data_IF_623536500901
#
_entry.id   IF_623536500901
#
_cell.length_a   1.000
_cell.length_b   1.000
_cell.length_c   1.000
_cell.angle_alpha   90.00
_cell.angle_beta   90.00
_cell.angle_gamma   90.00
#
_symmetry.space_group_name_H-M   'P 1'
#
loop_
_entity.id
_entity.type
_entity.pdbx_description
1 polymer ?
#
# COMPACT_ATOMS: atom_id res chain seq x y z
N UNK A 1 -2.02 29.08 10.00
CA UNK A 1 -3.18 29.53 10.89
C UNK A 1 -4.68 28.39 10.60
N UNK A 2 -5.02 27.57 11.09
CA UNK A 2 -6.14 27.41 11.00
C UNK A 2 -7.77 28.03 11.09
N UNK A 3 -8.43 28.06 9.81
CA UNK A 3 -9.92 28.90 10.05
C UNK A 3 -10.66 28.87 11.53
N UNK A 4 -10.89 29.67 11.77
CA UNK A 4 -11.94 30.10 13.45
C UNK A 4 -12.99 28.78 13.72
N UNK A 5 -13.62 28.49 12.75
CA UNK A 5 -14.40 27.42 12.87
C UNK A 5 -14.54 27.02 11.27
N UNK A 6 -13.81 25.45 10.99
CA UNK A 6 -13.97 24.77 9.91
C UNK A 6 -14.83 23.97 9.79
N UNK A 7 -16.04 23.60 8.87
CA UNK A 7 -16.93 22.99 9.09
C UNK A 7 -16.36 21.52 8.74
N UNK A 8 -15.45 21.09 8.11
CA UNK A 8 -15.02 19.98 7.25
C UNK A 8 -13.54 20.08 7.40
N UNK A 9 -12.69 18.73 7.98
CA UNK A 9 -11.26 18.77 7.31
C UNK A 9 -11.32 17.10 6.80
N UNK A 10 -10.53 17.88 5.84
CA UNK A 10 -10.83 16.84 4.85
C UNK A 10 -9.19 16.19 4.49
N UNK A 11 -8.97 14.55 4.62
CA UNK A 11 -7.60 13.71 4.52
C UNK A 11 -7.21 13.11 3.43
N UNK A 12 -6.66 12.93 2.54
CA UNK A 12 -5.87 12.54 2.00
C UNK A 12 -5.19 11.04 2.72
N UNK A 13 -5.35 9.73 2.29
CA UNK A 13 -5.04 8.36 2.97
C UNK A 13 -3.74 8.32 2.76
N UNK A 14 -3.48 8.27 1.34
CA UNK A 14 -1.58 7.82 1.67
C UNK A 14 -0.84 8.77 1.73
N UNK A 15 0.12 8.87 2.56
CA UNK A 15 1.15 9.99 2.88
C UNK A 15 0.79 10.65 3.94
N UNK A 16 -1.17 10.93 4.17
CA UNK A 16 -1.19 12.11 4.82
C UNK A 16 -1.74 11.18 5.93
N UNK A 17 -3.16 10.29 6.26
CA UNK A 17 -2.85 8.97 7.33
C UNK A 17 -2.00 8.22 7.37
N UNK A 18 -1.69 7.37 6.39
CA UNK A 18 -0.94 6.05 6.21
C UNK A 18 0.57 6.31 5.97
N UNK A 19 1.31 5.59 6.51
CA UNK A 19 2.78 5.20 6.09
C UNK A 19 2.91 4.49 4.70
N UNK A 20 2.78 5.55 3.72
CA UNK A 20 2.74 5.72 1.86
C UNK A 20 4.00 4.27 2.32
N UNK A 21 5.14 4.42 2.80
CA UNK A 21 6.33 3.67 2.22
C UNK A 21 6.30 2.52 2.79
N UNK A 22 5.97 2.11 4.13
CA UNK A 22 5.34 1.19 5.06
C UNK A 22 4.71 0.70 4.21
N UNK A 23 3.33 0.39 3.42
CA UNK A 23 2.54 -0.04 2.93
C UNK A 23 2.83 -0.26 1.80
N UNK A 24 3.68 0.45 0.58
CA UNK A 24 4.16 -0.24 -0.31
C UNK A 24 5.47 -1.37 -0.31
N UNK A 25 6.61 -0.64 0.72
CA UNK A 25 7.59 -2.09 0.87
C UNK A 25 7.03 -3.44 1.15
N UNK A 26 6.11 -3.15 2.43
CA UNK A 26 5.53 -4.21 2.95
C UNK A 26 4.92 -5.22 1.94
N UNK A 27 3.82 -4.33 0.75
CA UNK A 27 3.27 -5.49 -0.31
C UNK A 27 4.32 -5.83 -1.19
N UNK A 28 4.94 -5.09 -1.32
CA UNK A 28 6.41 -5.30 -2.51
C UNK A 28 7.09 -6.62 -2.27
N UNK A 29 7.38 -6.70 -0.58
CA UNK A 29 8.01 -7.74 -0.47
C UNK A 29 6.86 -9.36 -0.39
N UNK A 30 5.88 -9.10 0.15
CA UNK A 30 4.62 -10.25 0.09
C UNK A 30 4.34 -10.35 -1.40
N UNK A 31 4.64 -9.14 -2.52
CA UNK A 31 4.46 -10.27 -3.96
C UNK A 31 5.90 -10.97 -4.51
N UNK A 32 6.67 -10.23 -3.75
CA UNK A 32 7.97 -11.00 -4.19
C UNK A 32 8.35 -12.48 -3.97
N UNK A 33 8.03 -12.62 -2.14
CA UNK A 33 7.65 -13.84 -1.84
C UNK A 33 6.92 -14.64 -2.19
N UNK A 34 5.40 -14.30 -2.99
CA UNK A 34 4.89 -15.06 -3.18
C UNK A 34 5.45 -15.55 -5.00
N UNK A 35 6.21 -15.02 -5.24
CA UNK A 35 6.40 -15.07 -6.79
C UNK A 35 7.75 -16.14 -6.40
N UNK A 36 8.51 -16.05 -5.62
CA UNK A 36 9.28 -17.32 -5.39
C UNK A 36 8.54 -18.83 -5.11
N UNK A 37 7.57 -18.54 -4.22
CA UNK A 37 7.21 -19.33 -3.63
C UNK A 37 6.41 -20.53 -5.40
N UNK A 38 5.87 -19.55 -6.07
CA UNK A 38 5.60 -20.14 -7.23
C UNK A 38 6.57 -20.86 -7.97
N UNK A 39 7.82 -20.46 -7.60
CA UNK A 39 9.25 -20.62 -8.73
C UNK A 39 10.47 -21.33 -7.17
N UNK A 40 9.86 -22.22 -6.60
CA UNK A 40 10.84 -22.81 -5.83
C UNK A 40 11.87 -23.50 -6.03
N UNK A 41 12.23 -24.16 -7.39
CA UNK A 41 13.05 -24.74 -8.06
C UNK A 41 14.22 -23.75 -8.75
N UNK A 42 14.41 -22.25 -8.43
CA UNK A 42 15.33 -21.32 -8.94
C UNK A 42 15.96 -20.54 -7.47
N UNK A 43 16.99 -21.86 -7.65
CA UNK A 43 17.62 -21.17 -6.21
C UNK A 43 18.26 -20.05 -6.90
N UNK A 44 18.57 -19.54 -8.05
CA UNK A 44 19.27 -18.67 -8.75
C UNK A 44 18.68 -17.19 -8.66
N UNK A 45 17.19 -16.91 -8.53
CA UNK A 45 16.52 -15.53 -8.13
C UNK A 45 16.64 -15.19 -7.15
N UNK A 46 17.30 -14.07 -7.06
CA UNK A 46 17.77 -13.24 -5.59
C UNK A 46 16.32 -12.57 -5.72
N UNK A 47 16.08 -12.53 -4.72
CA UNK A 47 14.88 -11.74 -3.65
C UNK A 47 15.21 -10.50 -4.15
N UNK A 48 16.44 -10.00 -3.66
CA UNK A 48 16.96 -8.35 -3.80
C UNK A 48 16.89 -7.92 -5.50
N UNK A 49 16.86 -8.94 -6.56
CA UNK A 49 16.56 -8.55 -7.77
C UNK A 49 15.46 -8.31 -8.57
N UNK A 50 14.05 -9.10 -7.45
CA UNK A 50 12.69 -8.82 -7.97
C UNK A 50 12.23 -7.49 -7.11
N UNK A 51 13.17 -7.05 -5.87
CA UNK A 51 12.97 -5.92 -4.79
C UNK A 51 13.43 -5.12 -5.59
N UNK A 52 14.88 -4.69 -5.89
CA UNK A 52 15.21 -3.66 -6.62
C UNK A 52 14.29 -2.95 -8.27
N UNK A 53 13.95 -4.16 -8.96
CA UNK A 53 13.46 -4.32 -10.07
C UNK A 53 11.77 -3.42 -9.66
N UNK A 54 11.42 -3.66 -8.72
CA UNK A 54 10.06 -3.37 -8.32
C UNK A 54 10.25 -2.03 -7.64
N UNK A 55 11.47 -1.22 -7.46
CA UNK A 55 11.42 -0.34 -6.90
C UNK A 55 11.75 -0.32 -5.13
N UNK A 56 11.99 -1.12 -4.62
CA UNK A 56 12.63 -1.43 -2.95
C UNK A 56 13.48 -1.75 -3.08
N UNK A 57 14.49 -0.90 -2.37
CA UNK A 57 15.92 -1.30 -1.72
C UNK A 57 16.16 -2.47 -0.68
N UNK A 58 16.29 -3.29 -1.04
CA UNK A 58 16.43 -5.07 -0.36
C UNK A 58 17.23 -4.76 1.05
N UNK A 59 18.23 -3.77 1.23
CA UNK A 59 18.64 -3.74 2.18
C UNK A 59 18.35 -2.51 3.32
N UNK A 60 17.44 -1.78 2.79
CA UNK A 60 17.16 -0.57 3.72
C UNK A 60 15.82 -0.56 4.15
N UNK A 61 15.14 -1.36 2.92
CA UNK A 61 13.34 -1.18 3.20
C UNK A 61 13.32 0.20 2.99
N UNK A 62 13.70 0.89 1.51
CA UNK A 62 13.64 1.96 1.64
C UNK A 62 12.93 1.99 0.07
N UNK A 63 12.07 2.56 -0.32
CA UNK A 63 11.41 2.87 -1.83
C UNK A 63 12.58 3.40 -2.39
N UNK A 64 12.64 3.35 -3.86
CA UNK A 64 13.71 4.15 -4.40
C UNK A 64 12.59 5.49 -4.89
N UNK A 65 12.95 6.61 -4.80
CA UNK A 65 12.32 7.86 -5.04
C UNK A 65 11.76 7.82 -6.52
N UNK A 66 12.70 7.14 -7.45
CA UNK A 66 11.89 6.71 -8.68
C UNK A 66 11.88 5.33 -9.47
N UNK A 67 11.20 4.53 -8.16
CA UNK A 67 10.57 3.34 -8.18
C UNK A 67 8.98 3.12 -8.96
N UNK A 68 9.18 2.51 -9.40
CA UNK A 68 7.43 1.59 -10.00
C UNK A 68 6.50 1.57 -9.23
N UNK A 69 7.17 1.24 -8.04
CA UNK A 69 5.72 0.66 -7.14
C UNK A 69 5.70 1.89 -6.03
N UNK A 70 3.60 2.14 -6.35
CA UNK A 70 3.11 2.90 -5.50
C UNK A 70 3.24 4.10 -6.47
N UNK A 71 3.54 4.35 -7.71
CA UNK A 71 3.58 5.79 -8.89
C UNK A 71 3.05 5.01 -9.82
N UNK A 72 3.32 3.57 -10.48
CA UNK A 72 3.49 3.32 -11.69
C UNK A 72 2.19 1.93 -11.79
N UNK A 73 1.79 1.62 -13.13
CA UNK A 73 0.28 0.68 -12.78
C UNK A 73 0.36 -0.10 -12.51
N UNK A 74 -0.34 -1.23 -12.17
CA UNK A 74 -0.54 -2.48 -11.46
C UNK A 74 -0.02 -3.14 -12.47
N UNK A 75 -0.08 -3.46 -13.95
CA UNK A 75 -0.10 -3.91 -14.93
C UNK A 75 1.50 -3.52 -15.49
N UNK A 76 2.61 -2.65 -15.08
CA UNK A 76 3.85 -2.28 -15.65
C UNK A 76 4.45 -2.94 -14.53
N UNK A 77 4.20 -2.89 -13.41
CA UNK A 77 4.85 -3.71 -12.11
C UNK A 77 4.81 -5.08 -12.35
N UNK A 78 3.89 -5.65 -12.58
CA UNK A 78 3.58 -7.22 -13.07
C UNK A 78 4.41 -6.89 -14.32
N UNK A 79 4.54 -6.41 -15.37
CA UNK A 79 5.44 -6.55 -16.94
C UNK A 79 6.74 -6.66 -15.93
N UNK A 80 7.33 -5.59 -15.25
CA UNK A 80 8.55 -5.57 -14.46
C UNK A 80 8.96 -7.10 -14.01
N UNK A 81 8.29 -7.25 -13.19
CA UNK A 81 8.84 -8.58 -11.98
C UNK A 81 8.72 -9.80 -13.42
N UNK A 82 8.28 -9.75 -14.33
CA UNK A 82 7.86 -10.78 -15.30
C UNK A 82 9.26 -10.90 -16.29
N UNK A 83 9.52 -9.52 -16.71
CA UNK A 83 10.70 -9.70 -17.60
C UNK A 83 11.97 -9.89 -16.17
N UNK A 84 11.70 -9.56 -14.97
CA UNK A 84 13.20 -10.38 -14.29
C UNK A 84 13.22 -11.39 -14.04
N UNK A 85 12.02 -12.54 -14.15
CA UNK A 85 11.72 -13.91 -14.38
C UNK A 85 12.39 -14.45 -15.65
N UNK A 86 11.95 -13.50 -16.59
CA UNK A 86 12.47 -14.15 -17.87
C UNK A 86 13.98 -14.02 -18.38
N UNK A 87 14.82 -12.92 -17.67
CA UNK A 87 15.69 -12.82 -17.17
C UNK A 87 16.44 -13.79 -16.38
N UNK A 88 16.42 -14.50 -15.22
CA UNK A 88 16.03 -15.62 -14.99
C UNK A 88 16.16 -16.76 -16.07
N UNK A 89 15.47 -17.10 -17.16
CA UNK A 89 15.36 -18.65 -17.59
C UNK A 89 13.92 -19.04 -17.43
N UNK A 90 13.33 -18.33 -16.90
CA UNK A 90 11.57 -18.46 -16.54
C UNK A 90 11.20 -17.99 -17.69
N UNK A 91 10.34 -18.98 -18.65
CA UNK A 91 9.77 -18.14 -19.81
C UNK A 91 8.20 -18.46 -20.14
N UNK A 92 7.83 -19.51 -19.01
CA UNK A 92 6.36 -20.18 -18.62
C UNK A 92 6.26 -20.03 -17.13
N UNK A 93 4.37 -19.90 -17.31
CA UNK A 93 3.95 -20.33 -16.21
C UNK A 93 4.27 -19.11 -15.09
N UNK A 94 4.59 -17.97 -15.66
CA UNK A 94 5.16 -16.52 -14.61
C UNK A 94 4.36 -16.38 -13.43
N UNK A 95 2.99 -16.86 -13.40
CA UNK A 95 1.87 -16.85 -11.89
C UNK A 95 1.88 -14.97 -11.24
N UNK A 96 2.68 -14.20 -12.13
CA UNK A 96 3.36 -12.72 -11.56
C UNK A 96 2.06 -12.26 -11.30
N UNK A 97 0.81 -12.38 -12.18
CA UNK A 97 -0.65 -11.74 -11.82
C UNK A 97 -1.48 -12.46 -10.61
N UNK A 98 -1.16 -13.90 -10.75
CA UNK A 98 -1.72 -14.89 -9.21
C UNK A 98 -1.21 -14.17 -8.06
N UNK A 99 0.38 -13.96 -7.94
CA UNK A 99 0.71 -13.39 -6.47
C UNK A 99 0.91 -12.34 -6.16
N UNK A 100 -0.02 -11.41 -7.14
CA UNK A 100 -0.28 -10.00 -6.75
C UNK A 100 -1.65 -9.92 -6.46
N UNK A 101 -2.61 -11.12 -7.03
CA UNK A 101 -4.25 -10.89 -6.66
C UNK A 101 -4.01 -11.79 -4.95
N UNK A 102 -3.48 -12.56 -4.96
CA UNK A 102 -2.86 -13.73 -4.01
C UNK A 102 -2.67 -12.30 -2.60
N UNK A 103 -1.70 -10.93 -3.07
CA UNK A 103 -0.89 -10.49 -2.04
C UNK A 103 -1.86 -9.60 -1.76
N UNK A 104 -2.93 -9.25 -2.24
CA UNK A 104 -3.96 -8.64 -2.20
C UNK A 104 -4.87 -8.41 -1.27
N UNK A 105 -5.34 -10.35 -1.50
CA UNK A 105 -5.99 -10.76 -0.44
C UNK A 105 -5.57 -11.13 0.69
N UNK A 106 -4.50 -11.12 0.99
CA UNK A 106 -3.30 -11.43 2.59
C UNK A 106 -3.43 -10.33 2.99
N UNK A 107 -3.03 -9.30 2.02
CA UNK A 107 -3.18 -7.41 2.39
C UNK A 107 -4.43 -7.34 3.18
N UNK A 108 -5.87 -7.47 2.94
CA UNK A 108 -6.93 -7.13 3.21
C UNK A 108 -7.14 -8.05 4.53
N UNK A 109 -6.68 -9.26 4.23
CA UNK A 109 -7.40 -10.03 5.32
C UNK A 109 -6.54 -9.62 6.57
N UNK A 110 -4.96 -9.34 6.79
CA UNK A 110 -3.81 -9.14 7.55
C UNK A 110 -3.62 -7.84 7.25
N UNK A 111 -4.77 -6.94 7.56
CA UNK A 111 -4.73 -5.18 7.25
C UNK A 111 -3.74 -4.90 8.45
N UNK A 112 -4.38 -5.01 9.51
CA UNK A 112 -3.19 -4.60 10.23
C UNK A 112 -1.50 -4.72 10.38
N UNK A 113 -1.16 -5.48 9.18
CA UNK A 113 0.52 -5.96 8.98
C UNK A 113 1.21 -5.10 7.82
N UNK A 114 0.49 -4.19 7.23
CA UNK A 114 0.31 -3.48 6.03
C UNK A 114 -0.15 -1.96 6.31
N UNK A 115 -0.68 -1.64 7.49
CA UNK A 115 -1.36 0.21 7.64
C UNK A 115 -0.55 0.52 9.00
N UNK A 116 0.59 1.56 8.57
CA UNK A 116 0.65 2.34 10.04
C UNK A 116 0.45 3.60 10.03
N UNK A 117 -0.16 4.47 10.89
CA UNK A 117 0.07 5.75 10.69
C UNK A 117 0.87 6.28 10.63
N UNK A 118 1.10 7.04 10.42
CA UNK A 118 1.73 8.72 10.03
C UNK A 118 1.80 9.04 11.56
N UNK A 119 3.14 9.84 11.81
CA UNK A 119 3.08 10.65 13.43
C UNK A 119 1.92 11.74 13.63
N UNK A 120 1.44 11.14 14.61
CA UNK A 120 0.62 12.70 14.29
C UNK A 120 -0.83 12.60 14.01
N UNK A 121 -1.14 11.96 12.95
CA UNK A 121 -1.98 11.60 12.35
C UNK A 121 -3.33 11.57 13.01
N UNK A 122 -3.39 10.29 13.70
CA UNK A 122 -4.55 9.60 14.99
C UNK A 122 -4.75 10.75 15.85
N UNK A 123 -3.44 11.81 16.19
CA UNK A 123 -4.07 12.72 17.26
C UNK A 123 -4.68 13.70 16.77
N UNK A 124 -4.47 14.43 15.08
CA UNK A 124 -5.03 15.23 14.48
C UNK A 124 -6.76 15.18 14.41
N UNK A 125 -6.85 13.82 14.11
CA UNK A 125 -8.27 13.26 13.64
C UNK A 125 -8.59 13.51 15.15
N UNK A 126 -8.46 12.39 16.12
CA UNK A 126 -9.06 12.70 17.63
C UNK A 126 -9.18 14.33 18.68
N UNK A 127 -8.12 15.04 17.95
CA UNK A 127 -8.56 16.66 18.67
C UNK A 127 -9.75 17.06 17.54
N UNK A 128 -9.87 16.90 16.17
CA UNK A 128 -11.12 17.26 15.48
C UNK A 128 -12.25 16.85 15.76
N UNK A 129 -12.36 15.37 16.50
CA UNK A 129 -13.51 14.78 16.64
C UNK A 129 -13.53 15.37 17.45
N UNK A 130 -12.88 15.99 18.81
CA UNK A 130 -12.95 16.38 20.39
C UNK A 130 -13.71 18.18 20.12
N UNK A 131 -13.02 18.42 18.95
CA UNK A 131 -13.67 19.58 18.84
C UNK A 131 -15.04 19.77 17.69
N UNK A 132 -16.01 18.49 17.58
CA UNK A 132 -16.74 18.41 16.87
C UNK A 132 -16.78 18.72 15.09
N UNK A 133 -15.84 19.04 14.89
CA UNK A 133 -15.26 19.64 13.19
C UNK A 133 -15.65 17.86 12.55
N UNK A 134 -16.47 17.88 11.61
CA UNK A 134 -16.64 16.80 10.65
C UNK A 134 -14.99 16.28 9.97
N UNK A 135 -15.25 15.17 9.69
CA UNK A 135 -13.95 14.49 8.98
C UNK A 135 -14.53 13.67 8.03
N UNK A 136 -13.64 14.05 6.20
CA UNK A 136 -13.42 13.25 5.53
C UNK A 136 -12.05 12.70 4.93
N UNK A 137 -12.50 11.47 4.63
CA UNK A 137 -11.54 10.80 4.29
C UNK A 137 -11.41 10.82 2.57
N UNK A 138 -10.67 11.10 1.83
CA UNK A 138 -10.53 11.34 0.54
C UNK A 138 -9.49 10.44 -0.11
N UNK A 139 -9.56 9.52 -1.05
CA UNK A 139 -8.58 8.57 -1.87
C UNK A 139 -9.07 8.01 -3.15
N UNK A 140 -7.63 7.86 -3.69
CA UNK A 140 -8.53 6.97 -4.86
C UNK A 140 -8.40 5.19 -4.83
N UNK A 141 -7.91 5.20 -3.85
CA UNK A 141 -8.25 4.12 -3.28
C UNK A 141 -9.35 3.44 -3.77
N UNK A 142 -9.69 2.67 -3.71
CA UNK A 142 -11.72 1.86 -3.18
C UNK A 142 -11.97 2.08 -1.61
N UNK A 143 -13.75 2.36 -2.18
CA UNK A 143 -14.36 2.63 -0.53
C UNK A 143 -13.77 1.64 0.06
N UNK A 144 -14.20 0.22 0.23
CA UNK A 144 -13.84 -0.95 1.38
C UNK A 144 -12.43 -0.84 1.66
N UNK A 145 -11.45 -0.60 0.94
CA UNK A 145 -10.42 -0.50 1.38
C UNK A 145 -9.91 0.83 2.27
N UNK A 146 -10.36 1.86 1.94
CA UNK A 146 -10.10 2.94 2.85
C UNK A 146 -10.96 3.21 4.01
N UNK A 147 -11.97 1.99 4.34
CA UNK A 147 -12.83 1.85 5.50
C UNK A 147 -12.17 0.81 6.38
N UNK A 148 -11.75 -0.04 5.60
CA UNK A 148 -10.60 -1.45 6.35
C UNK A 148 -9.56 -0.49 7.18
N UNK A 149 -9.15 0.32 6.48
CA UNK A 149 -7.78 0.83 6.82
C UNK A 149 -8.22 1.66 8.16
N UNK A 150 -8.68 2.22 8.14
CA UNK A 150 -9.85 3.68 9.37
C UNK A 150 -9.89 2.63 9.89
N UNK A 151 -10.85 1.29 10.09
CA UNK A 151 -11.13 0.60 11.25
C UNK A 151 -9.81 -0.39 11.74
N UNK A 152 -8.43 -0.65 11.15
CA UNK A 152 -7.70 -0.90 11.69
C UNK A 152 -6.80 0.13 12.44
N UNK A 153 -7.01 1.08 12.00
CA UNK A 153 -6.70 2.22 12.96
C UNK A 153 -7.25 2.61 13.81
N UNK A 154 -8.39 1.72 14.25
CA UNK A 154 -9.40 2.69 15.26
C UNK A 154 -9.89 3.70 14.94
N UNK A 155 -10.17 4.63 14.06
CA UNK A 155 -10.48 5.98 13.69
C UNK A 155 -12.01 5.60 13.04
N UNK A 156 -12.28 5.05 12.32
CA UNK A 156 -13.54 4.54 11.62
C UNK A 156 -14.79 5.31 12.05
N UNK A 157 -15.00 5.30 13.80
CA UNK A 157 -16.23 5.80 14.05
C UNK A 157 -15.68 7.24 14.10
N UNK A 158 -14.81 8.17 14.24
CA UNK A 158 -14.75 9.43 13.93
C UNK A 158 -15.04 10.15 12.46
N UNK A 159 -15.10 9.28 11.06
CA UNK A 159 -14.83 9.47 10.08
C UNK A 159 -16.49 10.15 9.47
N UNK A 160 -17.19 10.85 9.07
CA UNK A 160 -17.93 11.44 8.57
C UNK A 160 -18.45 10.89 7.34
N UNK A 161 -17.50 11.00 6.65
CA UNK A 161 -17.70 10.38 5.47
C UNK A 161 -16.72 10.02 4.62
N UNK A 162 -16.43 9.03 3.93
CA UNK A 162 -15.26 8.03 2.87
C UNK A 162 -15.60 8.78 1.72
N UNK A 163 -14.63 9.13 0.69
CA UNK A 163 -14.94 9.25 -1.20
C UNK A 163 -13.75 8.84 -1.58
N UNK A 164 -14.22 7.48 -2.15
CA UNK A 164 -13.00 6.20 -2.83
C UNK A 164 -13.06 6.84 -4.06
N UNK A 165 -12.06 6.26 -5.04
CA UNK A 165 -11.58 6.45 -6.58
C UNK A 165 -13.18 5.39 -7.18
N UNK A 166 -13.71 4.88 -6.52
CA UNK A 166 -14.91 4.11 -7.00
C UNK A 166 -16.04 4.74 -7.27
N UNK A 167 -16.20 5.59 -6.30
CA UNK A 167 -17.75 6.42 -6.51
C UNK A 167 -17.99 7.59 -7.42
#
# INVERSE_FOLDING_TARGET
MLPKNPALFAFDKDGTIIDVHFYWVSMTKLRVQLIKDYHVSLSSLGESDLLEALGVNSESDQMFPNGPTGVMSRVFNQTVAENILRAHGISKNLKVENAFKEADKISELEINNFVKPLQGAIDLINLAHSMNINIAVISNDIHARIKLAMESLNIFDKISLIIGGDE
#
